data_IF_073099911110
#
_entry.id   IF_073099911110
#
_cell.length_a   1.000
_cell.length_b   1.000
_cell.length_c   1.000
_cell.angle_alpha   90.00
_cell.angle_beta   90.00
_cell.angle_gamma   90.00
#
_symmetry.space_group_name_H-M   'P 1'
#
loop_
_entity.id
_entity.type
_entity.pdbx_description
1 polymer ?
#
# COMPACT_ATOMS: atom_id res chain seq x y z
N UNK A 1 3.64 4.23 13.16
CA UNK A 1 3.59 4.38 11.54
C UNK A 1 2.65 4.96 11.12
N UNK A 2 1.65 4.79 10.86
CA UNK A 2 0.10 5.42 10.40
C UNK A 2 -0.61 6.53 11.16
N UNK A 3 -0.31 6.88 11.93
CA UNK A 3 -1.72 7.34 13.52
C UNK A 3 -1.87 8.56 12.69
N UNK A 4 -1.50 9.26 11.55
CA UNK A 4 -2.18 10.34 10.85
C UNK A 4 -2.92 10.08 9.83
N UNK A 5 -3.41 8.84 9.30
CA UNK A 5 -4.41 8.46 8.57
C UNK A 5 -5.46 8.23 9.16
N UNK A 6 -6.49 8.27 8.16
CA UNK A 6 -7.92 7.57 8.58
C UNK A 6 -7.52 5.80 8.59
N UNK A 7 -8.42 5.09 9.04
CA UNK A 7 -8.43 3.64 8.75
C UNK A 7 -8.40 3.25 7.46
N UNK A 8 -9.21 4.02 6.85
CA UNK A 8 -9.30 3.20 5.29
C UNK A 8 -7.97 3.77 4.84
N UNK A 9 -7.26 5.16 4.97
CA UNK A 9 -5.79 5.24 4.36
C UNK A 9 -4.93 4.21 4.72
N UNK A 10 -5.13 3.75 6.27
CA UNK A 10 -3.89 2.51 6.64
C UNK A 10 -3.94 1.59 5.95
N UNK A 11 -5.63 1.18 5.38
CA UNK A 11 -5.65 -0.25 4.46
C UNK A 11 -4.91 -0.37 3.25
N UNK A 12 -5.41 1.28 2.71
CA UNK A 12 -4.52 1.37 1.23
C UNK A 12 -3.17 1.23 1.60
N UNK A 13 -2.75 1.78 2.20
CA UNK A 13 -0.77 1.04 2.57
C UNK A 13 -0.93 -0.24 2.45
N UNK A 14 -1.41 -0.75 3.29
CA UNK A 14 -1.26 -2.16 3.51
C UNK A 14 -1.30 -2.88 2.36
N UNK A 15 -2.56 -2.63 1.23
CA UNK A 15 -3.14 -3.51 0.82
C UNK A 15 -2.00 -3.26 -0.72
N UNK A 16 -1.49 -1.77 -0.99
CA UNK A 16 -0.61 -1.77 -1.64
C UNK A 16 0.84 -2.51 -1.34
N UNK A 17 1.38 -2.49 0.30
CA UNK A 17 2.48 -3.57 0.32
C UNK A 17 2.68 -4.67 -0.21
N UNK A 18 0.82 -5.56 -0.27
CA UNK A 18 0.94 -6.60 -0.37
C UNK A 18 1.06 -6.61 -1.90
N UNK A 19 0.50 -5.82 -2.61
CA UNK A 19 0.45 -6.45 -3.96
C UNK A 19 1.84 -5.63 -4.74
N UNK A 20 2.95 -5.09 -4.10
CA UNK A 20 4.45 -5.08 -4.36
C UNK A 20 4.70 -6.74 -4.08
N UNK A 21 4.72 -6.99 -2.72
CA UNK A 21 5.08 -8.76 -2.28
C UNK A 21 4.68 -9.24 -3.44
N UNK A 22 3.68 -9.51 -3.90
CA UNK A 22 3.03 -10.01 -4.84
C UNK A 22 3.41 -10.25 -6.50
N UNK A 23 4.22 -8.97 -6.75
CA UNK A 23 5.03 -9.11 -7.20
C UNK A 23 6.25 -9.09 -7.66
N UNK A 24 6.37 -8.77 -6.18
CA UNK A 24 7.97 -9.47 -6.49
C UNK A 24 9.03 -7.98 -6.70
N UNK A 25 8.09 -6.66 -6.18
CA UNK A 25 8.50 -5.76 -6.44
C UNK A 25 9.63 -5.29 -5.05
N UNK A 26 10.74 -4.56 -5.29
CA UNK A 26 11.63 -4.39 -3.97
C UNK A 26 11.59 -3.08 -3.61
N UNK A 27 10.33 -2.44 -4.03
CA UNK A 27 9.69 -1.40 -3.70
C UNK A 27 8.73 -0.82 -3.81
N UNK A 28 7.63 -0.29 -3.04
CA UNK A 28 6.52 0.53 -3.11
C UNK A 28 6.29 1.54 -4.21
N UNK A 29 6.16 1.65 -5.31
CA UNK A 29 6.05 2.68 -6.46
C UNK A 29 4.67 2.59 -6.16
N UNK A 30 3.61 3.56 -6.81
CA UNK A 30 2.45 4.78 -6.96
C UNK A 30 1.64 4.07 -7.76
N UNK A 31 2.24 3.14 -8.38
CA UNK A 31 1.26 1.63 -9.00
C UNK A 31 0.58 0.68 -8.43
N UNK A 32 1.45 0.51 -7.10
CA UNK A 32 0.98 -0.43 -6.06
C UNK A 32 -0.17 0.59 -4.97
N UNK A 33 -0.08 1.64 -4.63
CA UNK A 33 -0.87 2.51 -4.14
C UNK A 33 -2.25 3.12 -5.05
N UNK A 34 -1.93 3.20 -6.24
CA UNK A 34 -3.64 3.00 -7.11
C UNK A 34 -4.31 1.42 -6.50
N UNK A 35 -3.19 0.43 -6.88
CA UNK A 35 -4.11 -0.85 -6.89
C UNK A 35 -4.74 -1.14 -5.49
N UNK A 36 -3.94 -0.48 -4.33
CA UNK A 36 -4.53 -0.13 -2.68
C UNK A 36 -5.67 0.58 -2.75
N UNK A 37 -6.31 1.41 -3.57
CA UNK A 37 -7.45 2.18 -3.19
C UNK A 37 -8.90 1.43 -3.41
#
# INVERSE_FOLDING_TARGET
MFEKFTERGRKVIIYAKEEAERRQNDYLGTEHLLLGL
#
